data_IF_101958640004
#
_entry.id   IF_101958640004
#
_cell.length_a   1.000
_cell.length_b   1.000
_cell.length_c   1.000
_cell.angle_alpha   90.00
_cell.angle_beta   90.00
_cell.angle_gamma   90.00
#
_symmetry.space_group_name_H-M   'P 1'
#
loop_
_entity.id
_entity.type
_entity.pdbx_description
1 polymer ?
#
# COMPACT_ATOMS: atom_id res chain seq x y z
N UNK A 1 -8.49 2.86 -10.51
CA UNK A 1 -7.22 2.24 -10.79
C UNK A 1 -8.14 0.77 -10.86
N UNK A 2 -7.74 0.26 -11.96
CA UNK A 2 -8.19 -1.50 -12.70
C UNK A 2 -6.37 -2.34 -11.92
N UNK A 3 -6.89 -3.12 -11.40
CA UNK A 3 -5.65 -4.00 -10.79
C UNK A 3 -5.92 -5.50 -11.38
N UNK A 4 -4.71 -5.90 -11.82
CA UNK A 4 -4.75 -7.26 -12.73
C UNK A 4 -4.86 -8.12 -11.85
N UNK A 5 -5.73 -9.56 -11.78
CA UNK A 5 -5.58 -10.46 -10.96
C UNK A 5 -4.22 -11.11 -10.28
N UNK A 6 -4.29 -11.23 -9.48
CA UNK A 6 -3.18 -11.83 -9.09
C UNK A 6 -2.09 -10.67 -8.93
N UNK A 7 -2.23 -9.21 -9.01
CA UNK A 7 -1.25 -8.42 -8.35
C UNK A 7 -2.04 -8.24 -7.10
N UNK A 8 -0.94 -7.58 -6.28
CA UNK A 8 -0.89 -7.15 -4.76
C UNK A 8 -0.06 -6.18 -4.96
N UNK A 9 -0.53 -4.69 -4.33
CA UNK A 9 0.13 -3.77 -4.67
C UNK A 9 -0.15 -3.27 -3.18
N UNK A 10 0.59 -2.18 -2.76
CA UNK A 10 0.47 -1.46 -1.45
C UNK A 10 -0.81 -0.55 -2.56
N UNK A 11 -1.59 -0.06 -1.26
CA UNK A 11 -2.22 1.40 -1.68
C UNK A 11 -1.64 2.29 -1.23
N UNK A 12 -1.08 3.75 -2.09
CA UNK A 12 -0.52 5.07 -0.92
C UNK A 12 -1.81 5.58 -0.79
N UNK A 13 -2.57 5.98 0.17
CA UNK A 13 -3.54 7.09 -0.08
C UNK A 13 -2.79 8.72 0.67
N UNK A 14 -3.04 9.75 0.05
CA UNK A 14 -3.42 11.41 0.83
C UNK A 14 -4.02 12.20 0.77
N UNK A 15 -4.01 12.76 2.56
CA UNK A 15 -4.90 13.90 1.98
C UNK A 15 -4.58 15.02 1.88
N UNK A 16 -5.43 16.19 1.43
CA UNK A 16 -5.15 17.32 1.48
C UNK A 16 -4.02 17.99 2.43
N UNK A 17 -4.46 17.56 3.93
CA UNK A 17 -3.74 18.42 4.79
C UNK A 17 -2.22 17.30 5.55
N UNK A 18 -2.06 16.74 4.19
CA UNK A 18 -1.03 15.90 4.67
C UNK A 18 -1.07 14.47 5.41
N UNK A 19 -1.73 14.06 5.58
CA UNK A 19 -2.27 12.63 5.96
C UNK A 19 -1.56 11.54 5.11
N UNK A 20 -1.27 10.72 5.41
CA UNK A 20 -0.67 9.51 4.24
C UNK A 20 -1.09 8.08 5.18
N UNK A 21 -2.05 7.43 4.08
CA UNK A 21 -2.15 6.21 4.56
C UNK A 21 -1.24 5.17 3.52
N UNK A 22 -0.25 4.38 4.17
CA UNK A 22 0.16 3.08 3.59
C UNK A 22 -0.90 1.69 3.48
N UNK A 23 -1.36 1.19 2.53
CA UNK A 23 -1.92 -0.16 3.45
C UNK A 23 -1.84 -1.47 2.09
N UNK A 24 -1.85 -2.77 2.43
CA UNK A 24 -1.96 -3.54 1.50
C UNK A 24 -2.93 -3.86 0.80
N UNK A 25 -3.16 -4.28 -0.12
CA UNK A 25 -4.54 -4.28 -0.79
C UNK A 25 -4.71 -5.75 0.52
N UNK A 26 -4.76 -6.37 0.47
CA UNK A 26 -5.22 -7.71 0.82
C UNK A 26 -6.03 -7.23 2.47
N UNK A 27 -5.59 -6.30 2.53
CA UNK A 27 -6.33 -5.82 4.07
C UNK A 27 -7.98 -5.63 3.51
N UNK A 28 -7.79 -4.79 2.87
CA UNK A 28 -9.30 -4.12 2.21
C UNK A 28 -10.60 -5.27 1.51
N UNK A 29 -11.50 -5.37 2.47
CA UNK A 29 -12.52 -6.58 2.18
C UNK A 29 -12.94 -6.73 0.40
N UNK A 30 -12.82 -7.64 -0.23
CA UNK A 30 -13.26 -7.70 -1.87
C UNK A 30 -14.83 -7.54 -1.74
N UNK A 31 -15.55 -6.80 -2.62
CA UNK A 31 -16.66 -6.28 -2.74
C UNK A 31 -17.29 -6.27 -3.80
N UNK A 32 -18.38 -6.57 -4.23
CA UNK A 32 -18.87 -6.59 -5.46
C UNK A 32 -19.22 -5.47 -6.03
N UNK A 33 -19.20 -5.25 -7.52
CA UNK A 33 -19.50 -4.01 -8.73
C UNK A 33 -20.78 -3.37 -7.83
N UNK A 34 -21.74 -3.15 -7.34
CA UNK A 34 -22.71 -2.44 -6.81
C UNK A 34 -22.64 -2.16 -5.45
N UNK A 35 -21.70 -1.77 -4.35
CA UNK A 35 -21.63 -1.35 -3.39
C UNK A 35 -20.95 0.11 -2.91
N UNK A 36 -21.63 0.10 -2.00
CA UNK A 36 -20.62 1.63 -1.58
C UNK A 36 -19.32 1.46 -0.87
N UNK A 37 -18.67 0.31 -1.17
CA UNK A 37 -17.38 0.07 -0.29
C UNK A 37 -16.64 0.03 1.44
N UNK A 38 -16.04 0.45 1.54
CA UNK A 38 -15.64 0.31 2.81
C UNK A 38 -14.89 1.69 3.18
N UNK A 39 -14.62 2.16 4.55
CA UNK A 39 -13.67 3.32 5.04
C UNK A 39 -12.59 2.36 5.51
N UNK A 40 -11.61 3.11 5.11
CA UNK A 40 -10.13 2.28 4.55
C UNK A 40 -9.41 3.78 5.76
N UNK A 41 -9.68 4.45 5.52
CA UNK A 41 -9.25 6.03 6.29
C UNK A 41 -9.95 7.21 7.26
N UNK A 42 -9.84 7.23 7.88
CA UNK A 42 -11.00 7.85 9.03
C UNK A 42 -10.16 9.73 8.85
N UNK A 43 -11.07 10.43 8.28
CA UNK A 43 -10.23 12.04 7.91
C UNK A 43 -10.80 12.60 9.22
N UNK A 44 -10.27 14.04 9.68
CA UNK A 44 -10.40 14.73 10.36
C UNK A 44 -10.83 15.78 9.79
N UNK A 45 -12.06 16.98 10.64
CA UNK A 45 -12.81 17.20 9.60
C UNK A 45 -11.84 18.49 8.85
N UNK A 46 -12.79 18.74 7.75
CA UNK A 46 -13.21 19.56 6.41
C UNK A 46 -11.59 18.95 5.66
N UNK A 47 -11.04 17.87 6.11
CA UNK A 47 -10.02 16.89 5.04
C UNK A 47 -10.76 16.00 4.25
N UNK A 48 -9.71 16.04 3.42
CA UNK A 48 -10.47 15.30 2.47
C UNK A 48 -9.24 14.19 1.34
N UNK A 49 -9.62 13.51 0.57
CA UNK A 49 -8.32 12.74 0.26
C UNK A 49 -8.14 13.21 -0.90
N UNK A 50 -7.06 13.93 -1.49
CA UNK A 50 -6.27 14.50 -2.49
C UNK A 50 -5.78 13.66 -3.62
N UNK A 51 -5.00 12.67 -3.13
CA UNK A 51 -4.56 11.66 -4.27
C UNK A 51 -4.37 10.16 -3.72
N UNK A 52 -4.40 9.40 -4.61
CA UNK A 52 -4.27 7.66 -4.68
C UNK A 52 -3.39 7.20 -5.69
N UNK A 53 -2.08 6.34 -5.14
CA UNK A 53 -1.69 5.57 -6.03
C UNK A 53 -1.25 3.93 -6.23
N UNK A 54 -1.21 3.13 -6.34
CA UNK A 54 -1.07 1.59 -6.43
C UNK A 54 0.45 1.56 -6.43
N UNK A 55 1.37 1.27 -5.48
CA UNK A 55 2.49 1.12 -5.84
C UNK A 55 2.92 -0.37 -5.28
N UNK A 56 4.04 -1.20 -6.26
CA UNK A 56 4.33 -2.45 -6.47
C UNK A 56 4.68 -2.80 -4.54
N UNK A 57 4.17 -4.07 -4.01
CA UNK A 57 4.69 -4.40 -2.58
C UNK A 57 5.72 -5.40 -2.84
N UNK A 58 7.02 -4.71 -2.52
CA UNK A 58 8.44 -5.01 -2.11
C UNK A 58 8.10 -6.00 -1.27
N UNK A 59 8.43 -7.03 -1.05
CA UNK A 59 8.58 -8.36 -0.20
C UNK A 59 9.18 -7.89 0.95
N UNK A 60 9.03 -7.65 2.12
CA UNK A 60 10.42 -7.74 3.28
C UNK A 60 10.78 -8.38 3.31
N UNK A 61 10.66 -10.17 3.01
CA UNK A 61 11.77 -11.02 2.98
C UNK A 61 12.70 -11.10 2.01
N UNK A 62 12.31 -10.49 0.57
CA UNK A 62 13.36 -9.93 -0.53
C UNK A 62 14.42 -9.31 -0.49
N UNK A 63 14.33 -8.28 0.62
CA UNK A 63 15.08 -6.93 1.40
C UNK A 63 15.67 -7.42 2.57
N UNK A 64 15.24 -8.58 3.47
CA UNK A 64 16.36 -9.61 4.18
C UNK A 64 17.15 -10.06 3.53
N UNK A 65 16.99 -10.68 2.55
CA UNK A 65 17.81 -12.00 1.57
C UNK A 65 19.00 -11.01 0.98
N UNK A 66 18.67 -9.78 0.46
CA UNK A 66 19.25 -8.99 -0.05
C UNK A 66 20.53 -8.08 0.76
N UNK A 67 20.08 -8.30 2.01
CA UNK A 67 20.83 -7.05 3.09
C UNK A 67 21.92 -8.45 3.98
N UNK A 68 21.53 -9.53 3.90
CA UNK A 68 22.30 -10.28 4.21
C UNK A 68 23.59 -10.92 2.67
N UNK A 69 23.09 -10.88 2.44
CA UNK A 69 24.24 -11.13 1.02
C UNK A 69 25.23 -10.20 1.05
N UNK A 70 24.73 -8.92 0.94
CA UNK A 70 25.55 -7.87 0.89
C UNK A 70 26.39 -7.69 2.23
N UNK A 71 25.92 -7.92 3.40
CA UNK A 71 26.51 -8.10 4.47
C UNK A 71 27.90 -9.14 4.58
N UNK A 72 27.58 -10.19 4.25
CA UNK A 72 28.21 -11.84 4.17
C UNK A 72 29.39 -10.65 2.74
N UNK A 73 29.47 -10.38 2.17
CA UNK A 73 30.41 -9.73 1.28
C UNK A 73 31.60 -8.62 1.40
N UNK A 74 30.92 -8.05 2.38
CA UNK A 74 31.49 -6.77 3.19
C UNK A 74 32.82 -7.49 4.07
N UNK A 75 32.36 -8.40 4.44
CA UNK A 75 33.18 -9.81 5.42
C UNK A 75 34.43 -10.63 4.94
N UNK A 76 34.08 -10.89 3.37
CA UNK A 76 35.31 -11.36 2.61
C UNK A 76 36.33 -10.80 1.76
#
# INVERSE_FOLDING_TARGET
VVLEKGYEPDLLLLSRDGQVLRLNIKDIPTMGRSTQGVYVMRMKSDDIVSSMSALPCEKLEELEELKEDSAQQMFA
#
